data_IF_526328222682
#
_entry.id   IF_526328222682
#
_cell.length_a   1.000
_cell.length_b   1.000
_cell.length_c   1.000
_cell.angle_alpha   90.00
_cell.angle_beta   90.00
_cell.angle_gamma   90.00
#
_symmetry.space_group_name_H-M   'P 1'
#
loop_
_entity.id
_entity.type
_entity.pdbx_description
1 polymer ?
#
# COMPACT_ATOMS: atom_id res chain seq x y z
N UNK A 1 -5.99 -8.94 -41.44
CA UNK A 1 -5.43 -10.02 -39.81
C UNK A 1 -6.26 -10.28 -39.15
N UNK A 2 -6.89 -11.48 -38.63
CA UNK A 2 -7.72 -10.78 -37.50
C UNK A 2 -6.61 -11.24 -36.39
N UNK A 3 -6.76 -10.34 -35.27
CA UNK A 3 -6.04 -10.17 -34.26
C UNK A 3 -6.48 -11.19 -33.38
N UNK A 4 -5.57 -12.25 -33.11
CA UNK A 4 -5.94 -12.97 -31.55
C UNK A 4 -6.13 -11.79 -30.10
N UNK A 5 -6.91 -11.99 -29.67
CA UNK A 5 -7.41 -11.56 -28.38
C UNK A 5 -5.74 -11.89 -27.59
N UNK A 6 -5.42 -10.61 -26.53
CA UNK A 6 -3.97 -10.94 -26.15
C UNK A 6 -4.82 -11.56 -24.66
N UNK A 7 -3.58 -12.47 -24.47
CA UNK A 7 -3.62 -13.30 -23.72
C UNK A 7 -3.24 -12.63 -22.40
N UNK A 8 -4.73 -13.33 -20.76
CA UNK A 8 -4.64 -12.41 -19.56
C UNK A 8 -3.34 -11.69 -18.83
N UNK A 9 -2.61 -12.97 -18.94
CA UNK A 9 -1.02 -12.72 -18.55
C UNK A 9 -0.38 -11.61 -19.07
N UNK A 10 -0.41 -11.23 -20.39
CA UNK A 10 0.46 -9.92 -21.14
C UNK A 10 -0.56 -9.33 -20.97
N UNK A 11 -1.84 -8.80 -21.05
CA UNK A 11 -2.96 -7.84 -20.44
C UNK A 11 -2.54 -7.14 -18.95
N UNK A 12 -1.88 -8.23 -18.18
CA UNK A 12 -1.91 -7.88 -16.69
C UNK A 12 -0.68 -7.36 -16.56
N UNK A 13 0.45 -7.52 -17.59
CA UNK A 13 1.74 -6.98 -17.85
C UNK A 13 1.27 -5.47 -18.31
N UNK A 14 0.61 -5.19 -19.03
CA UNK A 14 0.06 -4.09 -20.03
C UNK A 14 -0.17 -3.18 -18.89
N UNK A 15 -1.18 -3.34 -18.37
CA UNK A 15 -1.92 -2.54 -17.27
C UNK A 15 -0.59 -2.13 -15.98
N UNK A 16 0.36 -3.09 -15.78
CA UNK A 16 1.22 -2.25 -14.69
C UNK A 16 2.10 -1.57 -16.12
N UNK A 17 2.80 -1.79 -17.02
CA UNK A 17 3.69 -0.97 -17.87
C UNK A 17 2.26 0.58 -18.17
N UNK A 18 1.65 0.41 -18.27
CA UNK A 18 0.93 1.73 -18.63
C UNK A 18 0.74 2.64 -17.18
N UNK A 19 -0.14 1.98 -15.92
CA UNK A 19 1.05 2.52 -14.67
C UNK A 19 2.00 3.12 -14.21
N UNK A 20 3.36 2.71 -14.44
CA UNK A 20 3.97 3.22 -14.88
C UNK A 20 4.72 4.40 -15.65
N UNK A 21 3.94 4.13 -16.75
CA UNK A 21 4.42 4.89 -18.00
C UNK A 21 3.86 6.42 -17.08
N UNK A 22 2.23 6.38 -16.78
CA UNK A 22 1.98 7.02 -16.32
C UNK A 22 2.87 7.89 -14.86
N UNK A 23 3.31 7.32 -14.52
CA UNK A 23 3.96 7.91 -13.20
C UNK A 23 5.31 8.24 -13.75
N UNK A 24 5.95 7.62 -15.01
CA UNK A 24 7.32 8.61 -15.85
C UNK A 24 6.69 9.84 -15.85
N UNK A 25 5.42 9.85 -16.82
CA UNK A 25 4.66 11.09 -17.18
C UNK A 25 4.83 12.25 -15.93
N UNK A 26 4.60 11.97 -14.64
CA UNK A 26 4.34 12.76 -13.31
C UNK A 26 5.58 12.97 -12.87
N UNK A 27 6.76 12.16 -13.17
CA UNK A 27 8.24 12.17 -12.36
C UNK A 27 8.96 12.68 -13.63
N UNK A 28 8.44 13.49 -14.20
CA UNK A 28 9.35 14.42 -15.59
C UNK A 28 10.55 15.05 -14.97
N UNK A 29 11.55 15.38 -15.94
CA UNK A 29 12.90 15.93 -16.39
C UNK A 29 12.58 17.36 -14.83
N UNK A 30 10.84 17.73 -14.44
CA UNK A 30 11.04 18.58 -14.19
C UNK A 30 10.72 18.83 -12.70
N UNK A 31 9.80 17.74 -12.21
CA UNK A 31 9.85 17.37 -11.12
C UNK A 31 11.26 16.91 -10.43
N UNK A 32 12.32 16.22 -11.05
CA UNK A 32 13.31 15.80 -10.67
C UNK A 32 14.60 16.50 -10.35
N UNK A 33 14.37 18.31 -11.22
CA UNK A 33 14.89 18.92 -11.00
C UNK A 33 14.46 19.76 -9.59
N UNK A 34 13.49 20.00 -9.52
CA UNK A 34 12.71 20.44 -8.28
C UNK A 34 13.05 19.74 -7.10
N UNK A 35 13.17 18.26 -7.20
CA UNK A 35 13.41 17.29 -6.09
C UNK A 35 15.10 17.10 -5.75
N UNK A 36 15.22 17.61 -6.71
CA UNK A 36 17.13 17.94 -6.28
C UNK A 36 17.61 19.45 -5.89
N UNK A 37 16.58 20.75 -6.40
CA UNK A 37 17.42 21.95 -6.32
C UNK A 37 16.08 22.93 -5.75
N UNK A 38 14.63 22.19 -5.67
CA UNK A 38 13.90 22.94 -5.50
C UNK A 38 13.25 23.60 -6.27
N UNK A 39 12.11 24.07 -6.46
CA UNK A 39 11.45 25.14 -7.13
C UNK A 39 11.31 26.91 -6.28
N UNK A 40 11.48 27.76 -6.81
CA UNK A 40 10.93 28.69 -6.42
C UNK A 40 10.00 29.11 -6.77
N UNK A 41 9.15 29.20 -5.48
CA UNK A 41 7.76 29.69 -5.25
C UNK A 41 7.51 31.00 -4.57
N UNK A 42 6.70 31.58 -4.97
CA UNK A 42 5.72 32.79 -3.96
C UNK A 42 4.84 31.86 -3.34
N UNK A 43 4.81 32.23 -1.92
CA UNK A 43 4.24 31.85 -0.92
C UNK A 43 3.02 32.63 -0.77
N UNK A 44 1.84 32.05 -0.29
CA UNK A 44 0.69 33.23 0.31
C UNK A 44 1.01 34.16 1.12
N UNK A 45 2.50 34.45 1.78
CA UNK A 45 2.31 35.59 2.71
C UNK A 45 3.10 36.58 2.06
N UNK A 46 3.93 36.02 0.35
CA UNK A 46 4.74 37.25 -0.17
C UNK A 46 5.82 37.19 -0.06
N UNK A 47 6.31 36.06 0.44
CA UNK A 47 7.94 35.21 0.77
C UNK A 47 8.16 34.52 -0.14
N UNK A 48 8.69 34.45 -0.98
CA UNK A 48 9.73 33.64 -2.29
C UNK A 48 10.69 32.44 -1.69
N UNK A 49 10.44 31.40 -1.23
CA UNK A 49 10.86 29.75 -0.75
C UNK A 49 11.35 29.46 -2.13
N UNK A 50 12.33 28.34 -1.12
CA UNK A 50 12.55 26.71 -2.64
C UNK A 50 11.47 26.27 -1.61
N UNK A 51 10.79 25.66 -2.60
CA UNK A 51 9.80 24.13 -2.16
C UNK A 51 10.22 23.02 -2.95
N UNK A 52 10.58 21.78 -2.13
CA UNK A 52 11.11 20.68 -2.20
C UNK A 52 9.68 19.71 -2.69
N UNK A 53 9.46 19.15 -3.67
CA UNK A 53 8.92 17.77 -3.76
C UNK A 53 9.25 16.87 -3.17
N UNK A 54 8.53 16.17 -2.20
CA UNK A 54 9.24 14.80 -1.57
C UNK A 54 7.92 14.09 -1.41
N UNK A 55 8.33 12.77 -1.93
CA UNK A 55 7.27 11.35 -2.05
C UNK A 55 7.48 10.90 -0.60
N UNK A 56 6.58 10.99 0.66
CA UNK A 56 6.54 10.18 1.77
C UNK A 56 6.03 9.07 2.05
N UNK A 57 4.09 9.12 1.62
CA UNK A 57 3.64 7.77 1.81
C UNK A 57 2.75 8.01 0.44
N UNK A 58 2.55 6.76 0.02
CA UNK A 58 1.26 6.21 -0.64
C UNK A 58 0.63 5.55 -0.37
N UNK A 59 -0.88 5.85 0.33
CA UNK A 59 -1.74 5.19 0.80
C UNK A 59 -2.65 4.77 -0.36
N UNK A 60 -3.33 3.30 -0.57
CA UNK A 60 -4.12 3.06 -1.76
C UNK A 60 -4.48 1.74 -1.03
N UNK A 61 -5.33 1.00 -1.73
CA UNK A 61 -5.49 -0.62 -1.69
C UNK A 61 -4.96 -1.69 -1.59
N UNK A 62 -4.84 -2.64 -1.34
CA UNK A 62 -3.94 -3.67 -1.91
C UNK A 62 -3.62 -4.13 -3.25
N UNK A 63 -4.66 -3.82 -4.28
CA UNK A 63 -4.48 -4.22 -5.47
C UNK A 63 -3.89 -3.00 -6.40
N UNK A 64 -4.03 -2.01 -6.19
CA UNK A 64 -2.72 -0.44 -6.35
C UNK A 64 -1.57 -0.69 -5.73
N UNK A 65 -1.36 -0.77 -4.62
CA UNK A 65 0.39 -1.21 -3.82
C UNK A 65 0.90 -2.62 -4.64
N UNK A 66 0.37 -3.34 -5.28
CA UNK A 66 0.74 -4.46 -5.94
C UNK A 66 0.96 -3.88 -7.16
N UNK A 67 0.51 -2.95 -7.54
CA UNK A 67 0.65 -2.34 -9.13
C UNK A 67 2.05 -1.39 -9.37
N UNK A 68 1.84 -0.33 -8.12
CA UNK A 68 2.54 0.11 -8.03
C UNK A 68 4.49 -0.04 -7.56
N UNK A 69 4.11 -1.16 -6.16
CA UNK A 69 4.94 -1.85 -6.02
C UNK A 69 5.85 -2.77 -6.80
N UNK A 70 5.38 -3.08 -7.74
CA UNK A 70 5.83 -4.17 -8.68
C UNK A 70 5.96 -5.56 -8.65
N UNK A 71 5.03 -5.76 -7.70
CA UNK A 71 4.84 -7.46 -7.14
C UNK A 71 4.02 -8.22 -7.67
N UNK A 72 3.53 -9.44 -7.55
CA UNK A 72 3.06 -10.12 -7.69
C UNK A 72 1.99 -10.23 -6.89
N UNK A 73 0.40 -9.69 -7.86
CA UNK A 73 -0.61 -10.19 -6.83
C UNK A 73 -0.83 -11.56 -6.17
N UNK A 74 -1.22 -11.72 -4.88
CA UNK A 74 -1.23 -12.84 -4.08
C UNK A 74 -0.13 -14.23 -4.48
N UNK A 75 1.21 -13.37 -4.68
CA UNK A 75 2.42 -13.71 -4.84
C UNK A 75 3.11 -14.70 -3.56
N UNK A 76 4.10 -15.29 -3.39
CA UNK A 76 4.81 -15.66 -2.27
C UNK A 76 5.21 -14.58 -1.39
N UNK A 77 5.87 -13.99 -1.61
CA UNK A 77 5.76 -12.48 -0.43
C UNK A 77 4.43 -11.38 -0.66
N UNK A 78 4.03 -11.26 0.32
CA UNK A 78 2.64 -10.40 -0.18
C UNK A 78 3.22 -8.90 -0.06
N UNK A 79 3.50 -8.67 1.22
CA UNK A 79 4.05 -7.03 1.49
C UNK A 79 4.78 -6.18 0.74
N UNK A 80 4.10 -5.04 -0.18
CA UNK A 80 5.19 -4.39 -0.71
C UNK A 80 6.31 -3.85 0.01
N UNK A 81 6.35 -3.85 1.58
CA UNK A 81 7.54 -3.38 2.13
C UNK A 81 8.40 -4.75 2.29
N UNK A 82 7.90 -5.84 2.88
CA UNK A 82 9.18 -6.87 3.16
C UNK A 82 8.89 -8.55 2.41
N UNK A 83 9.60 -9.11 2.57
CA UNK A 83 9.65 -10.47 1.88
C UNK A 83 8.96 -11.78 2.55
N UNK A 84 8.33 -11.20 3.46
CA UNK A 84 7.67 -12.16 4.57
C UNK A 84 6.74 -12.86 3.64
N UNK A 85 6.97 -14.05 3.65
CA UNK A 85 6.56 -15.56 2.69
C UNK A 85 4.73 -15.48 3.41
N UNK A 86 4.19 -15.75 2.44
CA UNK A 86 2.66 -15.97 2.41
C UNK A 86 2.08 -17.10 3.63
N UNK A 87 2.74 -18.18 3.32
CA UNK A 87 2.93 -18.89 4.37
C UNK A 87 2.75 -18.30 6.31
N UNK A 88 3.46 -17.32 6.19
CA UNK A 88 3.89 -17.11 7.25
C UNK A 88 2.50 -15.70 7.95
N UNK A 89 1.87 -15.45 7.04
CA UNK A 89 0.86 -14.28 7.33
C UNK A 89 -0.27 -14.86 8.82
N UNK A 90 0.20 -15.95 8.71
CA UNK A 90 -0.62 -16.50 10.19
C UNK A 90 -0.05 -15.89 11.66
N UNK A 91 1.20 -15.11 11.96
CA UNK A 91 2.10 -14.72 12.40
C UNK A 91 1.82 -13.41 13.07
N UNK A 92 1.26 -12.42 11.86
CA UNK A 92 1.11 -11.53 11.48
C UNK A 92 0.91 -10.14 12.96
N UNK A 93 1.77 -9.57 13.21
CA UNK A 93 1.22 -8.66 14.45
C UNK A 93 2.08 -9.31 15.56
N UNK A 94 2.32 -10.52 15.54
CA UNK A 94 3.24 -11.20 16.58
C UNK A 94 4.70 -10.63 16.37
N UNK A 95 5.50 -9.86 17.94
CA UNK A 95 6.76 -9.78 18.19
C UNK A 95 7.53 -10.43 17.18
N UNK A 96 7.93 -11.82 16.84
CA UNK A 96 8.59 -12.37 15.81
C UNK A 96 8.41 -11.95 14.15
N UNK A 97 6.96 -11.85 14.12
CA UNK A 97 6.85 -10.91 12.23
C UNK A 97 7.05 -9.82 11.88
N UNK A 98 7.01 -8.98 13.63
CA UNK A 98 7.61 -7.30 13.57
C UNK A 98 9.12 -7.30 13.41
N UNK A 99 10.04 -8.26 13.86
CA UNK A 99 11.26 -8.58 13.80
C UNK A 99 11.52 -8.80 12.44
N UNK A 100 10.60 -9.85 11.75
CA UNK A 100 10.92 -10.36 10.97
C UNK A 100 10.43 -9.37 9.79
N UNK A 101 9.70 -8.41 9.84
CA UNK A 101 9.62 -8.00 8.87
C UNK A 101 10.59 -6.50 8.87
N UNK A 102 11.13 -6.23 10.12
CA UNK A 102 12.00 -5.71 9.89
C UNK A 102 13.81 -5.88 8.95
N UNK A 103 13.99 -6.86 9.72
CA UNK A 103 14.95 -7.68 9.17
C UNK A 103 14.84 -8.00 7.57
N UNK A 104 13.69 -8.32 6.94
CA UNK A 104 13.75 -8.47 5.76
C UNK A 104 12.85 -7.77 4.86
N UNK A 105 13.70 -6.64 4.84
CA UNK A 105 12.50 -5.31 4.23
C UNK A 105 13.52 -5.18 2.63
N UNK A 106 12.53 -5.19 1.94
CA UNK A 106 12.34 -4.80 -0.01
C UNK A 106 13.20 -4.21 0.04
N UNK A 107 14.62 -4.11 -0.69
CA UNK A 107 15.06 -2.94 -1.41
C UNK A 107 15.37 -2.80 -2.39
N UNK A 108 15.19 -1.53 -3.51
CA UNK A 108 15.42 -1.16 -4.54
C UNK A 108 17.11 -0.95 -4.66
N UNK A 109 17.67 -2.31 -4.74
CA UNK A 109 19.13 -2.65 -5.14
C UNK A 109 19.69 -2.61 -6.42
N UNK A 110 20.62 -2.79 -6.36
CA UNK A 110 21.21 -3.17 -7.98
C UNK A 110 21.20 -4.81 -8.28
N UNK A 111 21.01 -5.55 -7.56
CA UNK A 111 20.56 -7.19 -7.72
C UNK A 111 19.56 -7.10 -8.08
N UNK A 112 18.24 -6.44 -7.50
CA UNK A 112 16.55 -6.18 -7.56
C UNK A 112 16.42 -5.72 -9.60
N UNK A 113 17.26 -4.31 -9.79
CA UNK A 113 17.20 -4.04 -10.63
C UNK A 113 17.64 -4.58 -12.14
N UNK A 114 18.88 -5.39 -11.99
CA UNK A 114 19.48 -6.87 -12.78
C UNK A 114 18.72 -7.37 -13.24
N UNK A 115 17.90 -7.89 -12.06
CA UNK A 115 16.73 -9.05 -12.28
C UNK A 115 15.56 -8.76 -13.17
N UNK A 116 15.11 -7.75 -13.06
CA UNK A 116 13.90 -6.77 -13.43
C UNK A 116 14.41 -6.87 -14.85
N UNK A 117 15.93 -5.94 -15.53
CA UNK A 117 16.39 -5.83 -16.66
C UNK A 117 16.17 -6.86 -17.28
N UNK A 118 17.11 -8.24 -17.22
CA UNK A 118 17.35 -9.32 -17.35
C UNK A 118 16.01 -10.07 -17.81
N UNK A 119 14.54 -10.13 -16.97
CA UNK A 119 13.29 -10.62 -17.10
C UNK A 119 12.90 -9.93 -18.41
N UNK A 120 13.07 -8.11 -18.61
CA UNK A 120 12.43 -7.82 -19.30
C UNK A 120 13.04 -7.80 -20.99
N UNK A 121 14.32 -7.77 -20.74
CA UNK A 121 15.05 -8.59 -22.06
C UNK A 121 14.52 -9.86 -22.52
N UNK A 122 14.19 -10.55 -21.46
CA UNK A 122 13.97 -11.82 -22.01
C UNK A 122 12.59 -11.92 -22.63
N UNK A 123 11.45 -10.74 -22.24
CA UNK A 123 10.38 -10.38 -23.04
C UNK A 123 10.50 -9.99 -24.15
N UNK A 124 11.46 -8.70 -24.10
CA UNK A 124 11.40 -7.79 -25.49
C UNK A 124 12.27 -8.46 -26.54
N UNK A 125 13.09 -8.62 -25.85
CA UNK A 125 14.34 -9.15 -26.92
C UNK A 125 14.30 -10.94 -27.84
N UNK A 126 13.69 -11.52 -26.82
CA UNK A 126 13.63 -13.06 -26.79
C UNK A 126 12.45 -13.60 -27.23
N UNK A 127 11.70 -12.52 -26.82
CA UNK A 127 10.42 -13.57 -27.14
C UNK A 127 9.73 -14.01 -26.00
N UNK A 128 10.26 -14.31 -25.07
CA UNK A 128 9.78 -15.07 -23.96
C UNK A 128 8.86 -14.36 -24.04
N UNK A 129 7.57 -15.77 -23.43
CA UNK A 129 6.30 -15.68 -22.23
C UNK A 129 6.69 -14.97 -21.04
N UNK A 130 5.65 -13.61 -20.76
CA UNK A 130 5.83 -12.84 -19.55
C UNK A 130 5.70 -14.05 -18.48
N UNK A 131 5.03 -14.82 -18.62
CA UNK A 131 4.27 -15.85 -17.69
C UNK A 131 5.16 -17.37 -18.01
N UNK A 132 6.45 -17.39 -18.84
CA UNK A 132 7.06 -18.56 -19.01
C UNK A 132 8.16 -18.84 -17.99
N UNK A 133 8.33 -20.28 -18.22
CA UNK A 133 9.58 -20.42 -17.21
C UNK A 133 10.57 -19.88 -16.53
N UNK A 134 11.41 -19.53 -17.61
CA UNK A 134 12.77 -18.51 -17.38
C UNK A 134 11.79 -17.17 -16.80
N UNK A 135 11.61 -16.08 -16.70
CA UNK A 135 10.80 -15.18 -16.26
C UNK A 135 10.61 -15.90 -14.19
N UNK A 136 9.59 -16.65 -14.16
CA UNK A 136 9.35 -16.90 -13.18
C UNK A 136 10.25 -17.81 -12.62
N UNK A 137 11.41 -18.53 -12.65
CA UNK A 137 12.51 -19.06 -12.05
C UNK A 137 13.51 -17.61 -11.47
N UNK A 138 13.29 -16.50 -11.78
CA UNK A 138 14.11 -15.09 -11.74
C UNK A 138 13.16 -14.70 -10.63
N UNK A 139 12.08 -14.46 -11.24
CA UNK A 139 11.32 -13.19 -10.33
C UNK A 139 10.49 -14.03 -9.33
N UNK A 140 9.76 -15.23 -9.69
CA UNK A 140 8.59 -15.58 -8.56
C UNK A 140 9.24 -16.06 -6.99
N UNK A 141 10.58 -16.32 -7.16
CA UNK A 141 10.99 -16.21 -5.16
C UNK A 141 10.55 -15.34 -4.56
N UNK A 142 10.69 -14.08 -5.10
CA UNK A 142 10.48 -12.74 -4.43
C UNK A 142 8.89 -11.52 -4.57
N UNK A 143 8.48 -12.70 -5.40
CA UNK A 143 7.04 -11.86 -5.80
C UNK A 143 7.32 -11.19 -7.11
N UNK A 144 8.26 -10.73 -7.65
CA UNK A 144 8.57 -9.89 -8.73
C UNK A 144 7.66 -9.83 -10.12
N UNK A 145 7.26 -9.42 -10.49
CA UNK A 145 7.04 -9.04 -11.91
C UNK A 145 7.88 -8.40 -12.97
N UNK A 146 8.04 -8.18 -13.97
CA UNK A 146 9.17 -7.89 -15.26
C UNK A 146 8.80 -6.45 -15.57
N UNK A 147 8.56 -5.69 -14.47
CA UNK A 147 8.19 -4.14 -14.97
C UNK A 147 9.14 -3.12 -14.54
N UNK A 148 9.62 -2.53 -15.15
CA UNK A 148 10.73 -1.20 -14.31
C UNK A 148 9.93 -0.40 -13.89
N UNK A 149 10.14 -0.15 -12.40
CA UNK A 149 9.56 0.89 -11.26
C UNK A 149 9.78 2.03 -12.07
N UNK A 150 8.72 2.95 -12.25
CA UNK A 150 9.18 4.88 -12.11
C UNK A 150 9.88 5.30 -11.20
N UNK A 151 9.59 4.83 -10.01
CA UNK A 151 10.26 5.63 -8.89
C UNK A 151 11.80 5.26 -9.04
N UNK A 152 11.74 3.85 -9.09
CA UNK A 152 13.22 3.10 -8.84
C UNK A 152 14.07 3.92 -10.49
N UNK A 153 13.58 3.79 -11.11
CA UNK A 153 14.17 4.37 -12.67
C UNK A 153 14.54 6.05 -12.37
N UNK A 154 13.64 7.04 -12.03
CA UNK A 154 13.36 7.83 -11.71
C UNK A 154 14.00 8.78 -10.26
N UNK A 155 13.98 8.37 -9.45
CA UNK A 155 14.44 8.46 -8.34
C UNK A 155 15.50 7.83 -7.38
N UNK A 156 15.80 6.57 -7.72
CA UNK A 156 16.54 5.50 -6.63
C UNK A 156 18.09 6.33 -6.65
N UNK A 157 18.29 6.71 -8.04
CA UNK A 157 20.12 7.51 -8.16
C UNK A 157 20.29 8.88 -6.84
N UNK A 158 18.65 9.48 -7.08
CA UNK A 158 18.90 10.48 -5.88
C UNK A 158 18.87 10.04 -4.25
N UNK A 159 18.88 8.81 -3.83
CA UNK A 159 18.65 7.79 -2.91
C UNK A 159 17.07 7.46 -1.96
N UNK A 160 16.34 7.30 -3.06
CA UNK A 160 14.63 7.51 -2.98
C UNK A 160 14.52 5.72 -2.95
N UNK A 161 14.24 5.01 -1.73
CA UNK A 161 14.20 3.70 -1.43
C UNK A 161 12.44 3.92 -1.74
N UNK A 162 11.60 3.75 -2.39
CA UNK A 162 9.97 3.57 -2.86
C UNK A 162 9.17 2.11 -2.14
N UNK A 163 10.21 1.07 -1.70
CA UNK A 163 9.20 0.15 -1.28
C UNK A 163 8.57 0.72 0.50
N UNK A 164 9.04 1.55 1.20
CA UNK A 164 8.85 2.14 2.27
C UNK A 164 7.55 3.26 2.45
N UNK A 165 7.44 3.62 1.14
CA UNK A 165 5.77 4.76 0.86
C UNK A 165 4.75 4.33 0.94
N UNK A 166 4.87 2.77 0.71
CA UNK A 166 3.33 2.11 0.59
C UNK A 166 3.29 1.38 1.84
N UNK A 167 2.91 2.70 2.62
CA UNK A 167 1.76 2.66 3.80
C UNK A 167 0.38 1.87 3.91
N UNK A 168 0.35 1.12 5.42
CA UNK A 168 -0.92 0.17 5.62
C UNK A 168 -2.05 1.92 5.55
N UNK A 169 -2.99 1.62 4.95
CA UNK A 169 -4.28 2.39 5.17
C UNK A 169 -5.63 1.53 6.02
N UNK A 170 -5.46 1.52 7.05
CA UNK A 170 -6.64 0.88 7.74
C UNK A 170 -8.36 0.82 6.37
N UNK A 171 -8.26 1.93 6.62
CA UNK A 171 -9.53 2.24 5.11
C UNK A 171 -9.67 1.80 4.07
N UNK A 172 -8.23 1.40 3.53
CA UNK A 172 -8.25 1.20 2.28
C UNK A 172 -8.14 -0.60 2.68
N UNK A 173 -7.63 -1.10 3.44
CA UNK A 173 -6.96 -2.05 3.52
C UNK A 173 -8.06 -3.38 4.17
N UNK A 174 -9.21 -3.03 5.03
CA UNK A 174 -10.06 -3.38 5.79
C UNK A 174 -11.19 -2.79 4.86
N UNK A 175 -11.88 -3.75 4.17
CA UNK A 175 -13.54 -4.01 3.62
C UNK A 175 -14.19 -3.31 4.63
N UNK A 176 -15.13 -2.08 4.81
CA UNK A 176 -15.66 -1.76 5.62
C UNK A 176 -16.77 -2.69 6.02
N UNK A 177 -17.52 -3.42 5.03
CA UNK A 177 -18.56 -4.85 5.83
C UNK A 177 -18.01 -5.93 6.52
N UNK A 178 -16.52 -6.05 6.06
CA UNK A 178 -15.42 -6.85 7.28
C UNK A 178 -15.46 -6.56 8.24
N UNK A 179 -14.94 -5.24 8.27
CA UNK A 179 -14.87 -4.37 9.68
C UNK A 179 -15.73 -4.38 10.71
N UNK A 180 -17.17 -4.20 9.83
CA UNK A 180 -18.33 -3.79 10.52
C UNK A 180 -19.04 -5.26 11.61
N UNK A 181 -18.68 -6.25 10.31
CA UNK A 181 -18.79 -8.20 10.59
C UNK A 181 -18.18 -8.20 12.02
N UNK A 182 -16.68 -7.52 11.58
CA UNK A 182 -15.98 -8.32 13.12
C UNK A 182 -16.49 -7.31 14.29
N UNK A 183 -16.63 -5.93 14.15
CA UNK A 183 -16.90 -5.70 15.41
C UNK A 183 -18.11 -5.66 15.99
N UNK A 184 -19.44 -6.04 15.24
CA UNK A 184 -20.55 -6.44 15.61
C UNK A 184 -20.40 -7.91 16.38
N UNK A 185 -19.58 -8.78 16.04
CA UNK A 185 -19.01 -10.09 16.49
C UNK A 185 -18.26 -9.60 17.63
N UNK A 186 -17.22 -8.74 18.08
CA UNK A 186 -16.82 -8.60 19.00
C UNK A 186 -17.62 -8.11 19.89
N UNK A 187 -18.59 -7.18 20.21
CA UNK A 187 -20.05 -6.71 20.86
C UNK A 187 -20.69 -7.83 21.11
N UNK A 188 -21.03 -8.88 20.24
CA UNK A 188 -21.82 -9.99 20.67
C UNK A 188 -20.99 -10.61 21.85
N UNK A 189 -19.54 -11.06 21.51
CA UNK A 189 -18.78 -11.63 22.73
C UNK A 189 -18.72 -10.81 24.08
N UNK A 190 -18.70 -9.12 23.72
CA UNK A 190 -18.86 -8.99 24.96
C UNK A 190 -19.88 -8.80 25.73
N UNK A 191 -21.25 -8.57 25.22
CA UNK A 191 -22.54 -9.09 25.92
C UNK A 191 -22.83 -10.34 26.31
N UNK A 192 -22.10 -11.83 25.76
CA UNK A 192 -22.05 -13.12 25.96
C UNK A 192 -21.30 -13.35 27.28
N UNK A 193 -20.24 -12.85 27.63
CA UNK A 193 -19.61 -12.77 28.67
C UNK A 193 -20.33 -12.06 29.85
N UNK A 194 -21.43 -11.89 29.88
CA UNK A 194 -22.52 -11.52 31.00
C UNK A 194 -22.48 -10.24 31.71
N UNK A 195 -21.29 -9.67 31.90
CA UNK A 195 -20.81 -8.51 32.54
C UNK A 195 -21.84 -6.84 31.88
N UNK A 196 -22.91 -6.72 32.88
CA UNK A 196 -23.66 -5.69 32.40
C UNK A 196 -22.62 -4.73 32.29
N UNK A 197 -21.33 -4.42 32.65
CA UNK A 197 -20.26 -3.41 32.57
C UNK A 197 -19.45 -3.20 31.58
N UNK A 198 -19.24 -4.28 30.96
CA UNK A 198 -17.83 -3.86 30.42
C UNK A 198 -18.95 -3.43 28.42
N UNK A 199 -20.25 -3.10 28.14
CA UNK A 199 -20.35 -2.02 26.90
C UNK A 199 -20.49 -1.12 27.34
N UNK A 200 -20.72 -0.97 28.34
CA UNK A 200 -20.58 0.19 29.38
C UNK A 200 -19.45 1.08 29.27
N UNK A 201 -18.58 0.51 29.92
CA UNK A 201 -16.98 0.77 29.53
C UNK A 201 -16.72 1.13 28.15
N UNK A 202 -16.71 0.22 27.75
CA UNK A 202 -16.60 0.58 26.03
C UNK A 202 -17.28 1.93 25.62
N UNK A 203 -18.06 1.98 26.17
CA UNK A 203 -18.51 3.12 25.46
C UNK A 203 -18.06 5.04 25.78
N UNK A 204 -17.70 4.32 27.63
CA UNK A 204 -17.10 5.12 28.37
C UNK A 204 -16.07 5.66 27.42
N UNK A 205 -14.75 4.70 27.14
CA UNK A 205 -13.79 4.70 26.43
C UNK A 205 -13.70 5.53 25.28
N UNK A 206 -14.81 5.14 24.58
CA UNK A 206 -14.60 6.21 23.14
C UNK A 206 -15.07 7.11 23.17
N UNK A 207 -16.10 7.66 24.03
CA UNK A 207 -16.18 8.86 24.29
C UNK A 207 -15.80 9.87 24.73
N UNK A 208 -14.39 9.74 25.23
CA UNK A 208 -13.05 10.06 25.95
C UNK A 208 -12.03 10.35 24.73
N UNK A 209 -11.86 9.45 23.40
CA UNK A 209 -11.17 10.05 22.35
C UNK A 209 -11.43 11.59 22.17
N UNK A 210 -10.28 12.12 22.34
CA UNK A 210 -10.75 13.24 21.60
C UNK A 210 -10.76 13.15 20.06
N UNK A 211 -11.30 14.49 19.81
CA UNK A 211 -11.39 14.90 18.28
C UNK A 211 -9.74 14.97 17.75
N UNK A 212 -9.99 14.86 16.56
CA UNK A 212 -8.70 14.73 15.61
C UNK A 212 -8.75 15.57 14.21
N UNK A 213 -7.99 16.58 14.12
CA UNK A 213 -8.55 17.77 12.54
C UNK A 213 -10.78 17.66 12.39
N UNK A 214 -10.71 18.94 11.74
CA UNK A 214 -12.18 19.70 12.04
C UNK A 214 -13.28 18.52 12.30
N UNK A 215 -12.70 17.36 10.74
CA UNK A 215 -13.77 16.14 10.34
C UNK A 215 -13.09 14.88 10.49
N UNK A 216 -11.89 14.35 10.84
CA UNK A 216 -11.75 13.54 10.87
C UNK A 216 -11.34 12.31 12.03
N UNK A 217 -11.71 12.83 13.18
CA UNK A 217 -12.36 12.37 14.20
C UNK A 217 -13.26 13.17 14.77
N UNK A 218 -14.44 12.10 14.64
CA UNK A 218 -15.87 13.06 15.07
C UNK A 218 -15.56 12.57 16.76
N UNK A 219 -16.50 13.39 17.43
CA UNK A 219 -16.64 13.20 18.71
C UNK A 219 -17.61 12.01 19.02
N UNK A 220 -17.58 10.79 19.52
CA UNK A 220 -18.50 9.72 19.74
C UNK A 220 -19.45 9.97 20.63
N UNK A 221 -20.28 10.58 20.38
CA UNK A 221 -21.81 10.96 21.42
C UNK A 221 -22.61 9.31 21.70
N UNK A 222 -22.49 8.76 20.88
CA UNK A 222 -23.89 7.86 20.76
C UNK A 222 -22.87 6.40 21.55
N UNK A 223 -23.90 5.38 21.78
CA UNK A 223 -23.54 4.30 22.37
C UNK A 223 -22.49 3.11 21.23
N UNK A 224 -21.57 3.00 21.17
CA UNK A 224 -20.81 2.48 20.19
C UNK A 224 -21.48 0.85 20.20
N UNK A 225 -21.29 0.49 21.43
CA UNK A 225 -21.93 -0.95 21.88
C UNK A 225 -22.88 -1.15 21.25
N UNK A 226 -23.90 -0.19 21.07
CA UNK A 226 -25.63 -0.23 20.65
C UNK A 226 -25.63 -0.33 18.86
N UNK A 227 -24.47 0.28 18.10
CA UNK A 227 -24.39 -0.22 17.00
C UNK A 227 -25.04 0.28 16.09
N UNK A 228 -26.54 1.33 17.04
CA UNK A 228 -27.42 2.00 16.43
C UNK A 228 -26.96 3.39 15.66
N UNK A 229 -27.94 4.03 14.39
CA UNK A 229 -27.53 5.28 13.82
C UNK A 229 -25.84 5.83 13.26
N UNK A 230 -25.32 4.61 13.37
CA UNK A 230 -23.69 4.69 12.45
C UNK A 230 -24.15 5.01 11.39
N UNK A 231 -23.28 5.70 10.58
CA UNK A 231 -22.79 5.87 9.24
C UNK A 231 -21.86 5.22 8.67
N UNK A 232 -21.40 5.23 7.53
CA UNK A 232 -20.27 4.73 7.46
C UNK A 232 -19.11 5.22 7.86
N UNK A 233 -18.92 6.86 8.04
CA UNK A 233 -17.68 7.57 8.30
C UNK A 233 -17.91 7.26 10.21
N UNK A 234 -18.73 7.18 10.77
CA UNK A 234 -19.03 6.31 11.69
C UNK A 234 -17.94 5.28 11.98
N UNK A 235 -18.06 3.91 12.00
CA UNK A 235 -17.51 2.72 11.37
C UNK A 235 -15.61 3.30 11.26
N UNK A 236 -15.82 4.25 10.31
CA UNK A 236 -13.98 4.40 9.76
C UNK A 236 -13.96 5.00 11.22
N UNK A 237 -14.29 6.42 11.83
CA UNK A 237 -13.96 6.61 12.84
C UNK A 237 -13.43 6.08 13.87
N UNK A 238 -14.36 4.75 14.45
CA UNK A 238 -14.26 3.69 15.28
C UNK A 238 -13.41 2.78 15.26
N UNK A 239 -12.49 2.54 14.03
CA UNK A 239 -11.32 1.86 13.28
C UNK A 239 -10.10 2.55 13.79
N UNK A 240 -10.41 4.00 13.07
CA UNK A 240 -9.26 4.97 13.54
C UNK A 240 -8.83 5.01 15.25
N UNK A 241 -9.88 5.31 16.02
CA UNK A 241 -9.65 5.92 17.35
C UNK A 241 -9.37 4.36 18.47
N UNK A 242 -9.07 3.07 17.78
CA UNK A 242 -8.61 2.26 18.42
C UNK A 242 -6.81 2.16 18.43
#
# INVERSE_FOLDING_TARGET
MGGTAASGPVLMHCKRELMHAIWKLLLDDEFCKAYDNGNLTQCADGIKRFVYPRIFTYSADYPEKVLLATIRDQGLCLCPQCYITKDKVHEMGMVRDMSNCEKNVRKDDHLHRYDIQKACCLINEKGVPVNGAAIKSILKPLSRVPTVNAFSEQLQMRGFEYHPIFIVDFLHEIELGVWKATLTHLIRLLYAQGSKHAPHELNQRFRQIPTFGGDTICRFSDNVSEMKKLVVHDFEDILQGY
#
